data_IF_907726860648
#
_entry.id   IF_907726860648
#
_cell.length_a   1.000
_cell.length_b   1.000
_cell.length_c   1.000
_cell.angle_alpha   90.00
_cell.angle_beta   90.00
_cell.angle_gamma   90.00
#
_symmetry.space_group_name_H-M   'P 1'
#
loop_
_entity.id
_entity.type
_entity.pdbx_description
1 polymer ?
#
# COMPACT_ATOMS: atom_id res chain seq x y z
N UNK A 1 21.64 -17.72 12.75
CA UNK A 1 20.02 -16.44 12.61
C UNK A 1 20.55 -15.88 12.68
N UNK A 2 19.91 -14.64 11.89
CA UNK A 2 20.24 -12.96 11.89
C UNK A 2 18.68 -12.82 12.16
N UNK A 3 19.06 -11.66 13.45
CA UNK A 3 17.41 -11.19 13.87
C UNK A 3 17.61 -9.34 13.72
N UNK A 4 16.68 -8.65 13.84
CA UNK A 4 16.59 -7.49 13.71
C UNK A 4 15.51 -6.83 13.92
N UNK A 5 15.22 -6.14 15.69
CA UNK A 5 14.24 -5.88 16.02
C UNK A 5 14.26 -4.41 16.00
N UNK A 6 13.38 -3.67 16.21
CA UNK A 6 13.38 -1.69 16.30
C UNK A 6 11.75 -1.87 16.39
N UNK A 7 11.52 -0.36 17.89
CA UNK A 7 10.81 0.27 18.10
C UNK A 7 10.86 1.62 17.97
N UNK A 8 9.84 2.52 18.07
CA UNK A 8 9.82 3.94 18.24
C UNK A 8 8.57 4.51 18.14
N UNK A 9 8.71 5.66 18.05
CA UNK A 9 7.08 6.83 18.08
C UNK A 9 6.20 6.50 17.03
N UNK A 10 5.06 6.64 17.76
CA UNK A 10 3.46 5.98 17.18
C UNK A 10 3.56 5.08 16.46
N UNK A 11 3.85 4.34 17.90
CA UNK A 11 3.44 2.94 17.51
C UNK A 11 4.65 1.79 16.69
N UNK A 12 5.29 2.70 16.19
CA UNK A 12 6.59 1.87 14.98
C UNK A 12 7.11 0.64 15.71
N UNK A 13 7.33 -0.32 14.82
CA UNK A 13 8.22 -1.50 14.74
C UNK A 13 8.04 -1.70 14.01
N UNK A 14 9.39 -3.14 13.74
CA UNK A 14 10.02 -3.65 12.49
C UNK A 14 10.57 -4.93 13.64
N UNK A 15 10.19 -5.71 12.76
CA UNK A 15 10.95 -7.17 13.23
C UNK A 15 11.40 -8.02 11.85
N UNK A 16 12.34 -8.42 11.72
CA UNK A 16 12.97 -9.19 10.85
C UNK A 16 13.81 -10.43 11.77
N UNK A 17 13.87 -11.54 10.94
CA UNK A 17 14.33 -12.65 11.01
C UNK A 17 14.72 -13.71 10.22
N UNK A 18 15.99 -14.16 10.02
CA UNK A 18 16.71 -14.48 8.80
C UNK A 18 17.61 -15.84 9.04
N UNK A 19 17.37 -17.18 8.28
CA UNK A 19 17.86 -18.19 8.63
C UNK A 19 18.80 -18.53 7.21
N UNK A 20 20.04 -19.14 7.45
CA UNK A 20 21.01 -19.20 6.59
C UNK A 20 21.22 -20.57 6.62
N UNK A 21 20.57 -21.69 5.74
CA UNK A 21 21.14 -23.17 6.33
C UNK A 21 22.23 -23.21 6.24
N UNK A 22 23.56 -23.03 5.43
CA UNK A 22 24.42 -23.24 5.86
C UNK A 22 24.60 -23.62 4.17
N UNK A 23 25.76 -25.35 4.07
CA UNK A 23 25.64 -25.94 3.17
C UNK A 23 24.80 -27.75 3.36
N UNK A 24 23.78 -27.17 2.71
CA UNK A 24 22.58 -28.11 2.41
C UNK A 24 23.07 -29.39 1.20
N UNK A 25 23.91 -31.37 1.62
CA UNK A 25 23.64 -32.17 0.96
C UNK A 25 25.47 -31.82 0.43
N UNK A 26 26.20 -30.65 0.76
CA UNK A 26 27.62 -30.70 0.22
C UNK A 26 27.08 -29.41 -0.83
N UNK A 27 26.41 -29.56 -1.47
CA UNK A 27 25.91 -28.54 -2.94
C UNK A 27 24.77 -27.28 -2.80
N UNK A 28 23.82 -27.21 -1.87
CA UNK A 28 22.75 -26.57 -1.92
C UNK A 28 22.75 -25.54 -0.80
N UNK A 29 22.74 -24.16 -1.31
CA UNK A 29 22.67 -22.94 -0.48
C UNK A 29 21.52 -22.83 -0.18
N UNK A 30 21.05 -22.20 0.62
CA UNK A 30 19.53 -21.65 0.88
C UNK A 30 19.47 -20.36 1.94
N UNK A 31 18.04 -19.70 2.18
CA UNK A 31 17.82 -18.75 3.24
C UNK A 31 16.31 -18.48 3.08
N UNK A 32 15.75 -18.31 3.98
CA UNK A 32 14.37 -17.92 4.38
C UNK A 32 14.53 -16.73 5.72
N UNK A 33 13.44 -15.81 5.40
CA UNK A 33 13.44 -14.60 6.19
C UNK A 33 12.10 -13.92 5.73
N UNK A 34 11.80 -13.43 7.02
CA UNK A 34 10.52 -13.06 7.49
C UNK A 34 10.94 -11.57 8.01
N UNK A 35 9.64 -10.74 7.86
CA UNK A 35 10.00 -9.10 8.70
C UNK A 35 8.31 -8.87 8.73
N UNK A 36 7.88 -8.20 9.70
CA UNK A 36 6.88 -7.34 10.27
C UNK A 36 7.26 -5.94 10.59
N UNK A 37 6.49 -4.84 9.99
CA UNK A 37 6.58 -3.73 9.75
C UNK A 37 5.25 -3.03 10.30
N UNK A 38 4.97 -2.28 11.24
CA UNK A 38 3.77 -1.41 11.48
C UNK A 38 4.38 -0.23 12.10
N UNK A 39 3.69 1.23 11.52
CA UNK A 39 3.65 2.76 12.50
C UNK A 39 2.03 2.91 12.17
N UNK A 40 1.96 3.90 13.06
CA UNK A 40 0.59 4.92 12.87
C UNK A 40 0.90 5.98 12.55
N UNK A 41 0.20 7.03 11.98
CA UNK A 41 0.85 8.62 11.68
C UNK A 41 1.43 9.17 13.37
N UNK A 42 2.07 10.39 12.62
CA UNK A 42 2.27 11.45 14.30
C UNK A 42 1.45 12.26 14.04
N UNK A 43 0.51 12.41 13.25
CA UNK A 43 -0.43 13.75 13.04
C UNK A 43 -1.67 13.37 14.53
N UNK A 44 -2.30 12.13 14.48
CA UNK A 44 -3.37 11.93 14.98
C UNK A 44 -3.34 10.29 15.67
N UNK A 45 -2.45 9.54 15.58
CA UNK A 45 -2.44 8.00 15.26
C UNK A 45 -3.86 7.67 14.44
N UNK A 46 -4.33 8.08 13.53
CA UNK A 46 -5.63 7.51 12.67
C UNK A 46 -5.57 7.01 11.70
N UNK A 47 -4.26 7.17 11.16
CA UNK A 47 -3.19 6.62 9.78
C UNK A 47 -2.42 5.16 10.54
N UNK A 48 -2.65 4.18 9.79
CA UNK A 48 -2.07 2.88 9.85
C UNK A 48 -1.27 2.07 8.52
N UNK A 49 0.03 1.94 9.24
CA UNK A 49 0.94 0.89 7.79
C UNK A 49 1.48 0.18 8.31
N UNK A 50 1.04 -0.80 7.50
CA UNK A 50 2.07 -1.97 8.10
C UNK A 50 2.32 -3.03 7.00
N UNK A 51 3.26 -3.64 6.95
CA UNK A 51 3.84 -4.39 6.28
C UNK A 51 4.53 -6.17 6.30
N UNK A 52 3.71 -6.86 5.99
CA UNK A 52 4.50 -8.14 6.16
C UNK A 52 4.91 -8.99 4.56
N UNK A 53 6.38 -9.21 5.02
CA UNK A 53 7.03 -9.80 4.02
C UNK A 53 7.43 -10.90 4.20
N UNK A 54 7.84 -12.45 3.37
CA UNK A 54 8.51 -13.18 3.38
C UNK A 54 9.48 -13.19 2.41
N UNK A 55 10.31 -14.19 2.20
CA UNK A 55 11.46 -14.60 1.13
C UNK A 55 12.29 -15.70 1.32
N UNK A 56 12.13 -16.22 0.23
CA UNK A 56 13.29 -17.37 0.20
C UNK A 56 14.07 -17.91 -1.13
N UNK A 57 15.10 -18.25 -0.94
CA UNK A 57 16.32 -18.18 -1.98
C UNK A 57 16.63 -19.48 -1.67
N UNK A 58 17.17 -20.84 -2.59
CA UNK A 58 17.85 -21.40 -2.95
C UNK A 58 19.03 -21.24 -3.86
N UNK A 59 20.24 -21.86 -4.09
CA UNK A 59 21.09 -21.93 -4.89
C UNK A 59 21.99 -23.54 -5.23
N UNK A 60 21.46 -24.75 -5.78
CA UNK A 60 22.55 -26.03 -5.63
C UNK A 60 23.36 -25.76 -6.85
N UNK A 61 24.46 -26.58 -6.86
CA UNK A 61 25.23 -26.77 -7.95
C UNK A 61 25.46 -28.43 -7.92
N UNK A 62 25.22 -28.52 -9.02
CA UNK A 62 24.86 -30.05 -9.80
C UNK A 62 25.96 -30.45 -10.76
N UNK A 63 27.22 -30.87 -10.61
CA UNK A 63 28.10 -30.79 -11.66
C UNK A 63 28.01 -29.50 -12.58
N UNK A 64 27.65 -29.50 -13.96
CA UNK A 64 27.44 -28.73 -14.90
C UNK A 64 26.29 -28.24 -14.93
N UNK A 65 25.65 -28.12 -13.63
CA UNK A 65 24.13 -27.54 -13.36
C UNK A 65 24.45 -26.59 -12.38
N UNK A 66 24.14 -25.16 -12.36
CA UNK A 66 23.35 -24.80 -11.52
C UNK A 66 21.68 -24.10 -11.54
N UNK A 67 20.99 -24.86 -10.48
CA UNK A 67 19.79 -24.46 -10.00
C UNK A 67 19.48 -23.33 -8.36
N UNK A 68 18.96 -22.42 -9.31
CA UNK A 68 18.35 -21.53 -8.30
C UNK A 68 17.02 -21.01 -8.09
N UNK A 69 16.59 -20.93 -7.39
CA UNK A 69 14.82 -20.92 -6.88
C UNK A 69 14.78 -19.72 -5.83
N UNK A 70 13.89 -18.67 -6.04
CA UNK A 70 13.31 -17.56 -5.27
C UNK A 70 11.72 -17.60 -5.31
N UNK A 71 11.33 -17.04 -3.85
CA UNK A 71 10.02 -16.98 -4.02
C UNK A 71 10.02 -15.75 -2.25
N UNK A 72 8.52 -14.64 -3.46
CA UNK A 72 8.27 -13.82 -2.15
C UNK A 72 7.19 -13.71 -1.98
N UNK A 73 6.48 -12.97 -1.35
CA UNK A 73 5.17 -12.65 -0.36
C UNK A 73 5.37 -11.46 0.28
N UNK A 74 4.31 -10.11 -0.28
CA UNK A 74 4.37 -9.00 0.49
C UNK A 74 2.65 -9.22 0.76
N UNK A 75 2.41 -8.25 1.42
CA UNK A 75 1.24 -8.29 2.94
C UNK A 75 0.89 -6.53 2.82
N UNK A 76 0.77 -5.78 2.49
CA UNK A 76 0.63 -4.09 3.04
C UNK A 76 -0.21 -3.68 2.73
N UNK A 77 -0.65 -2.79 3.65
CA UNK A 77 -1.73 -2.07 3.89
C UNK A 77 -1.41 -0.40 4.72
N UNK A 78 -1.73 0.34 3.82
CA UNK A 78 -1.37 1.86 3.72
C UNK A 78 -2.33 2.49 3.57
N UNK A 79 -2.54 3.46 5.10
CA UNK A 79 -3.20 4.67 4.88
C UNK A 79 -2.81 5.59 3.70
N UNK A 80 -3.28 6.51 3.25
CA UNK A 80 -2.76 7.48 2.17
C UNK A 80 -3.09 8.49 3.52
N UNK A 81 -2.15 9.60 2.97
CA UNK A 81 -1.30 10.66 3.20
C UNK A 81 -1.69 12.02 2.06
N UNK A 82 -1.93 12.92 2.52
CA UNK A 82 -2.02 13.98 1.96
C UNK A 82 -0.54 14.44 2.01
N UNK A 83 -0.62 15.83 0.69
CA UNK A 83 0.32 16.56 1.08
C UNK A 83 0.10 17.91 1.42
N UNK A 84 1.33 18.68 2.42
CA UNK A 84 0.86 19.66 3.08
C UNK A 84 2.26 20.45 2.55
N UNK A 85 1.94 22.19 2.45
CA UNK A 85 3.10 22.92 1.80
C UNK A 85 3.69 23.24 3.12
N UNK A 86 5.23 23.94 3.05
CA UNK A 86 5.91 24.11 3.82
C UNK A 86 5.29 25.21 4.78
N UNK A 87 4.88 26.08 4.40
CA UNK A 87 4.18 27.32 5.17
C UNK A 87 3.03 26.46 5.91
N UNK A 88 2.17 25.60 5.36
CA UNK A 88 1.28 24.60 6.71
C UNK A 88 1.94 24.28 7.60
N UNK A 89 2.82 23.22 7.35
CA UNK A 89 3.45 23.00 8.18
C UNK A 89 4.45 23.57 9.41
N UNK A 90 4.84 24.60 8.82
CA UNK A 90 5.72 25.30 9.62
C UNK A 90 4.52 26.68 10.66
N UNK A 91 3.44 26.39 10.22
CA UNK A 91 2.07 26.89 11.24
C UNK A 91 1.86 25.81 12.00
N UNK A 92 1.07 24.60 10.97
CA UNK A 92 0.98 22.98 12.35
C UNK A 92 1.35 22.54 11.96
N UNK A 93 2.17 21.29 12.77
CA UNK A 93 3.45 20.50 12.00
C UNK A 93 2.23 19.10 12.19
N UNK A 94 1.60 19.32 13.36
CA UNK A 94 0.46 17.85 13.92
C UNK A 94 -0.48 18.12 13.14
N UNK A 95 -0.99 18.77 11.81
CA UNK A 95 -1.89 18.80 10.93
C UNK A 95 -2.00 18.75 9.40
N UNK A 96 -2.69 17.25 8.68
CA UNK A 96 -2.22 16.98 7.68
C UNK A 96 -3.95 17.50 6.78
N UNK A 97 -4.27 17.92 7.46
CA UNK A 97 -5.78 18.44 6.59
C UNK A 97 -6.70 17.12 6.40
N UNK A 98 -6.26 15.88 7.34
CA UNK A 98 -7.35 14.89 7.22
C UNK A 98 -7.82 14.77 8.54
N UNK A 99 -8.66 13.70 8.46
CA UNK A 99 -9.35 13.29 10.41
C UNK A 99 -9.71 11.95 10.84
N UNK A 100 -9.00 11.56 11.66
CA UNK A 100 -9.44 10.49 12.53
C UNK A 100 -10.57 10.05 13.00
N UNK A 101 -11.26 11.04 13.32
CA UNK A 101 -12.93 11.08 13.35
C UNK A 101 -14.02 11.56 12.49
N UNK A 102 -14.96 10.56 12.25
CA UNK A 102 -16.15 11.14 11.53
C UNK A 102 -16.90 12.00 12.60
N UNK A 103 -16.89 13.82 11.97
CA UNK A 103 -17.77 14.53 12.68
C UNK A 103 -19.25 14.54 12.46
N UNK A 104 -19.98 13.68 11.30
CA UNK A 104 -21.21 14.28 10.72
C UNK A 104 -21.59 15.16 10.08
N UNK A 105 -20.54 15.71 10.04
CA UNK A 105 -20.31 16.92 8.47
C UNK A 105 -19.59 16.48 7.71
N UNK A 106 -20.59 16.56 6.37
CA UNK A 106 -19.67 15.83 4.74
C UNK A 106 -18.77 16.24 4.86
N UNK A 107 -18.65 17.74 4.42
CA UNK A 107 -17.03 18.92 4.34
C UNK A 107 -16.12 18.10 4.86
N UNK A 108 -16.27 17.41 6.11
CA UNK A 108 -14.92 17.62 6.91
C UNK A 108 -14.84 15.85 7.12
N UNK A 109 -16.01 14.98 6.63
CA UNK A 109 -16.19 13.54 7.19
C UNK A 109 -15.14 13.45 5.47
N UNK A 110 -15.05 13.70 4.25
CA UNK A 110 -14.62 13.45 3.17
C UNK A 110 -13.28 13.38 3.23
N UNK A 111 -12.71 13.95 4.36
CA UNK A 111 -11.39 13.74 4.76
C UNK A 111 -11.16 12.84 5.67
N UNK A 112 -12.02 12.06 5.89
CA UNK A 112 -11.51 10.66 6.91
C UNK A 112 -10.39 9.59 6.69
N UNK A 113 -9.56 9.82 7.03
CA UNK A 113 -8.21 9.21 6.44
C UNK A 113 -8.12 7.82 6.42
N UNK A 114 -9.46 7.32 7.10
CA UNK A 114 -9.51 5.24 7.29
C UNK A 114 -10.24 5.10 6.31
N UNK A 115 -10.96 6.24 5.10
CA UNK A 115 -11.06 5.34 3.96
C UNK A 115 -10.35 5.60 2.60
N UNK A 116 -9.27 6.18 2.77
CA UNK A 116 -8.14 6.45 1.96
C UNK A 116 -6.96 4.96 1.80
N UNK A 117 -6.95 4.22 1.54
CA UNK A 117 -6.25 3.09 2.01
C UNK A 117 -5.29 2.42 0.53
N UNK A 118 -4.15 1.94 0.69
CA UNK A 118 -3.65 1.47 -0.35
C UNK A 118 -3.62 -0.29 0.34
N UNK A 119 -4.22 -1.07 -0.27
CA UNK A 119 -4.33 -2.58 -0.03
C UNK A 119 -3.38 -3.17 -1.25
N UNK A 120 -1.99 -4.00 -0.79
CA UNK A 120 -1.78 -4.25 -1.73
C UNK A 120 -0.77 -6.33 -1.02
N UNK A 121 -1.26 -7.10 -2.00
CA UNK A 121 -0.40 -8.49 -2.26
C UNK A 121 -0.03 -8.39 -3.27
N UNK A 122 1.04 -8.89 -3.34
CA UNK A 122 2.40 -9.36 -3.61
C UNK A 122 3.08 -10.77 -3.44
N UNK A 123 2.57 -11.62 -4.76
CA UNK A 123 3.54 -12.69 -4.46
C UNK A 123 4.54 -13.15 -5.84
N UNK A 124 5.37 -13.30 -6.11
CA UNK A 124 6.75 -13.38 -6.73
C UNK A 124 7.48 -14.52 -6.19
N UNK A 125 7.73 -15.50 -7.79
CA UNK A 125 8.72 -16.61 -7.89
C UNK A 125 9.61 -16.80 -9.01
N UNK A 126 10.62 -17.80 -8.87
CA UNK A 126 11.26 -17.98 -10.19
C UNK A 126 12.30 -19.04 -9.77
N UNK A 127 12.42 -19.79 -11.31
CA UNK A 127 13.11 -21.05 -11.00
C UNK A 127 14.12 -20.87 -12.55
N UNK A 128 15.62 -20.91 -11.93
CA UNK A 128 16.39 -20.51 -12.95
C UNK A 128 17.27 -21.92 -13.20
N UNK A 129 17.45 -22.44 -14.53
CA UNK A 129 18.42 -23.44 -14.78
C UNK A 129 19.86 -22.73 -15.56
N UNK A 130 20.64 -23.07 -14.74
CA UNK A 130 22.20 -23.04 -15.73
C UNK A 130 23.11 -23.80 -16.41
N UNK A 131 23.41 -23.99 -17.14
CA UNK A 131 24.14 -24.99 -17.76
C UNK A 131 25.49 -24.46 -18.07
N UNK A 132 26.15 -25.39 -17.71
CA UNK A 132 27.93 -25.02 -18.22
C UNK A 132 29.10 -26.63 -18.98
N UNK A 133 28.89 -26.69 -20.05
CA UNK A 133 29.35 -27.40 -20.87
C UNK A 133 30.76 -28.01 -20.77
N UNK A 134 31.05 -26.95 -20.04
CA UNK A 134 33.33 -27.13 -19.68
C UNK A 134 33.75 -27.13 -21.12
N UNK A 135 32.78 -26.73 -22.37
CA UNK A 135 33.44 -27.08 -23.94
C UNK A 135 33.22 -25.68 -24.55
N UNK A 136 32.58 -24.57 -23.79
CA UNK A 136 32.32 -22.91 -24.08
C UNK A 136 30.81 -22.69 -24.32
N UNK A 137 30.34 -24.00 -24.31
CA UNK A 137 28.69 -23.52 -24.40
C UNK A 137 28.35 -23.24 -22.87
N UNK A 138 27.45 -22.90 -22.83
CA UNK A 138 26.50 -22.31 -21.58
C UNK A 138 25.21 -22.16 -22.32
N UNK A 139 23.92 -22.33 -21.29
CA UNK A 139 23.00 -22.49 -21.50
C UNK A 139 21.83 -21.53 -20.32
N UNK A 140 21.08 -20.47 -20.20
CA UNK A 140 20.22 -20.70 -18.47
C UNK A 140 18.88 -20.30 -19.66
N UNK A 141 18.17 -21.27 -18.46
CA UNK A 141 16.73 -20.53 -18.79
C UNK A 141 15.93 -20.49 -17.16
N UNK A 142 14.64 -19.42 -17.42
CA UNK A 142 14.13 -19.29 -16.35
C UNK A 142 12.81 -18.89 -16.61
N UNK A 143 12.04 -19.75 -15.38
CA UNK A 143 10.78 -19.43 -15.30
C UNK A 143 10.45 -18.88 -14.38
N UNK A 144 9.08 -17.91 -14.28
CA UNK A 144 9.05 -16.99 -13.29
C UNK A 144 7.22 -17.19 -13.05
N UNK A 145 6.99 -16.87 -12.01
CA UNK A 145 5.31 -16.61 -11.56
C UNK A 145 5.21 -15.50 -10.98
N UNK A 146 4.13 -14.05 -11.42
CA UNK A 146 4.04 -13.04 -10.58
C UNK A 146 3.01 -13.02 -10.30
N UNK A 147 2.43 -12.79 -9.15
CA UNK A 147 0.72 -12.26 -8.72
C UNK A 147 0.88 -11.52 -7.96
N UNK A 148 0.29 -10.09 -8.58
CA UNK A 148 -0.12 -9.16 -8.03
C UNK A 148 -1.65 -8.57 -7.70
N UNK A 149 -1.96 -8.18 -6.35
CA UNK A 149 -3.54 -8.36 -5.72
C UNK A 149 -3.75 -6.57 -5.50
N UNK A 150 -4.36 -5.52 -5.65
CA UNK A 150 -4.14 -4.24 -4.96
C UNK A 150 -6.06 -4.06 -4.88
N UNK A 151 -5.88 -3.20 -3.93
CA UNK A 151 -7.63 -2.21 -3.65
C UNK A 151 -7.25 -1.17 -3.15
N UNK A 152 -7.53 0.38 -3.82
CA UNK A 152 -7.65 1.30 -3.47
C UNK A 152 -8.70 1.87 -2.94
N UNK A 153 -8.87 1.93 -1.64
CA UNK A 153 -10.18 2.27 -0.62
C UNK A 153 -10.05 3.93 -1.69
N UNK A 154 -11.68 4.76 -1.30
CA UNK A 154 -11.30 6.08 -1.07
C UNK A 154 -12.70 6.82 -0.64
N UNK A 155 -12.71 7.90 -0.49
CA UNK A 155 -13.92 8.23 -0.57
C UNK A 155 -14.19 9.47 -1.27
N UNK A 156 -15.31 9.34 -1.94
CA UNK A 156 -15.87 10.82 -2.84
C UNK A 156 -15.85 11.77 -2.35
N UNK A 157 -15.50 12.87 -3.06
CA UNK A 157 -15.79 14.07 -2.70
C UNK A 157 -17.37 14.19 -2.39
N UNK A 158 -17.63 15.22 -1.66
CA UNK A 158 -19.13 15.58 -1.31
C UNK A 158 -19.40 16.55 -2.55
N UNK A 159 -20.83 16.15 -3.17
CA UNK A 159 -21.33 16.74 -3.84
C UNK A 159 -22.49 17.79 -3.26
N UNK A 160 -22.38 19.14 -3.62
CA UNK A 160 -23.59 20.32 -3.11
C UNK A 160 -24.00 20.33 -3.39
N UNK A 161 -25.51 19.93 -3.43
CA UNK A 161 -27.10 20.11 -4.28
C UNK A 161 -26.47 21.68 -4.10
N UNK A 162 -26.70 22.19 -5.32
CA UNK A 162 -26.64 24.06 -5.60
C UNK A 162 -28.07 24.36 -6.13
N UNK A 163 -28.77 23.14 -6.87
CA UNK A 163 -30.08 23.44 -7.40
C UNK A 163 -31.20 22.41 -7.21
N UNK A 164 -32.24 22.97 -6.82
CA UNK A 164 -33.49 22.32 -6.26
C UNK A 164 -34.38 21.65 -7.41
N UNK A 165 -33.28 20.53 -8.12
CA UNK A 165 -34.57 19.88 -9.10
C UNK A 165 -35.75 19.87 -8.60
N UNK A 166 -36.42 19.64 -7.29
CA UNK A 166 -37.58 18.98 -7.44
C UNK A 166 -37.61 17.52 -7.17
N UNK A 167 -38.46 16.88 -6.37
CA UNK A 167 -38.76 15.82 -5.39
C UNK A 167 -38.80 14.57 -6.97
N UNK A 168 -37.82 13.95 -6.57
CA UNK A 168 -37.84 12.98 -7.74
C UNK A 168 -37.23 13.09 -8.68
N UNK A 169 -36.53 14.56 -9.08
CA UNK A 169 -35.63 14.44 -10.03
C UNK A 169 -34.36 14.07 -9.90
N UNK A 170 -33.54 13.59 -11.23
CA UNK A 170 -31.95 13.40 -10.74
C UNK A 170 -31.18 14.51 -10.74
N UNK A 171 -30.49 14.78 -10.07
CA UNK A 171 -29.58 15.80 -9.23
C UNK A 171 -28.83 16.03 -10.68
N UNK A 172 -29.09 17.27 -10.92
CA UNK A 172 -28.48 17.84 -12.08
C UNK A 172 -26.95 17.83 -12.10
N UNK A 173 -26.06 18.44 -10.70
CA UNK A 173 -24.73 18.67 -10.29
C UNK A 173 -24.51 16.95 -10.65
N UNK A 174 -24.59 16.14 -10.40
CA UNK A 174 -24.46 14.40 -10.71
C UNK A 174 -23.84 14.18 -11.71
N UNK A 175 -24.86 14.93 -12.69
CA UNK A 175 -24.57 14.34 -14.51
C UNK A 175 -23.38 14.40 -14.86
N UNK A 176 -22.78 15.76 -14.92
CA UNK A 176 -21.29 15.67 -15.75
C UNK A 176 -21.80 16.69 -16.96
N UNK A 177 -20.78 17.47 -16.79
CA UNK A 177 -20.79 18.40 -18.20
C UNK A 177 -21.25 19.88 -18.43
N UNK A 178 -21.84 20.10 -17.33
CA UNK A 178 -22.45 21.54 -17.05
C UNK A 178 -21.63 21.85 -16.33
N UNK A 179 -21.09 23.34 -16.10
CA UNK A 179 -21.04 24.39 -14.95
C UNK A 179 -22.18 24.79 -14.20
N UNK A 180 -22.57 24.11 -12.69
CA UNK A 180 -23.93 24.90 -12.13
C UNK A 180 -22.69 26.11 -11.17
N UNK A 181 -23.56 27.22 -11.27
CA UNK A 181 -23.28 28.55 -10.80
C UNK A 181 -24.22 28.28 -9.93
N UNK A 182 -23.96 28.54 -8.00
CA UNK A 182 -24.55 28.42 -7.03
C UNK A 182 -25.37 29.53 -6.46
N UNK A 183 -25.49 30.38 -7.65
CA UNK A 183 -26.34 31.86 -7.90
C UNK A 183 -26.18 32.28 -6.62
N UNK A 184 -27.27 33.06 -6.08
CA UNK A 184 -27.09 33.74 -4.28
C UNK A 184 -27.60 33.05 -2.99
N UNK A 185 -26.76 31.51 -3.62
CA UNK A 185 -26.24 30.51 -2.61
C UNK A 185 -24.29 30.05 -2.51
N UNK A 186 -24.11 31.03 -3.00
CA UNK A 186 -22.44 31.00 -3.26
C UNK A 186 -22.27 31.41 -1.88
N UNK A 187 -21.37 30.28 -1.21
CA UNK A 187 -20.68 30.27 0.27
C UNK A 187 -21.99 29.44 1.26
N UNK A 188 -23.25 29.04 0.73
CA UNK A 188 -23.86 28.05 1.48
C UNK A 188 -23.76 26.36 1.26
N UNK A 189 -23.54 25.61 2.09
CA UNK A 189 -23.34 24.18 2.21
C UNK A 189 -24.76 23.74 2.62
N UNK A 190 -25.79 23.15 1.32
CA UNK A 190 -26.36 22.34 1.34
C UNK A 190 -26.33 20.62 1.18
N UNK A 191 -26.95 19.87 1.49
CA UNK A 191 -26.54 18.38 1.55
C UNK A 191 -27.58 17.85 0.95
N UNK A 192 -27.14 16.68 -0.15
CA UNK A 192 -28.13 15.64 -0.86
C UNK A 192 -28.78 14.81 0.44
N UNK A 193 -30.23 14.52 -0.10
CA UNK A 193 -30.75 13.91 0.63
C UNK A 193 -30.46 12.42 0.07
N UNK A 194 -30.48 11.35 0.91
CA UNK A 194 -30.81 10.35 0.41
C UNK A 194 -32.11 9.68 -0.14
N UNK A 195 -32.38 9.43 -1.49
CA UNK A 195 -33.44 8.64 -1.64
C UNK A 195 -33.49 7.50 -1.98
#
# INVERSE_FOLDING_TARGET
VRVIGGIGDNQARKYYARYDTGLLGGNTRAWVSGSSARNDDWIDGSGHTSRDHLAGKFVSILDKWTLSGYASYDDADESEYTSVTPEQFARDPEHDLLTGTLTGIPYLDQNYRSGSRALRKNTFGYLRGAFDGGNGFKTTLTGYAHRMQGRGDWIPPYLVDVTNDGAGAPESEARGGNTVYAGSDLGKLYYLTPG
#
